data_IF_180537390426
#
_entry.id   IF_180537390426
#
_cell.length_a   1.000
_cell.length_b   1.000
_cell.length_c   1.000
_cell.angle_alpha   90.00
_cell.angle_beta   90.00
_cell.angle_gamma   90.00
#
_symmetry.space_group_name_H-M   'P 1'
#
loop_
_entity.id
_entity.type
_entity.pdbx_description
1 polymer ?
#
# COMPACT_ATOMS: atom_id res chain seq x y z
N UNK A 1 2.98 38.56 -16.03
CA UNK A 1 4.04 37.74 -16.16
C UNK A 1 3.26 36.44 -15.27
N UNK A 2 3.08 35.65 -16.01
CA UNK A 2 3.19 34.66 -15.16
C UNK A 2 4.55 33.92 -14.15
N UNK A 3 4.08 33.98 -13.09
CA UNK A 3 5.56 33.34 -12.16
C UNK A 3 5.87 31.93 -12.44
N UNK A 4 6.60 32.06 -12.56
CA UNK A 4 7.42 30.26 -12.65
C UNK A 4 7.23 29.91 -11.74
N UNK A 5 6.89 28.23 -11.54
CA UNK A 5 7.12 27.52 -10.49
C UNK A 5 8.07 27.06 -10.15
N UNK A 6 9.22 26.56 -8.77
CA UNK A 6 10.16 26.22 -8.53
C UNK A 6 9.51 24.08 -8.87
N UNK A 7 8.41 24.51 -8.51
CA UNK A 7 8.17 22.81 -8.86
C UNK A 7 6.46 22.51 -9.41
N UNK A 8 6.63 21.80 -10.38
CA UNK A 8 5.20 21.69 -10.71
C UNK A 8 5.31 19.64 -10.34
N UNK A 9 4.51 19.27 -9.65
CA UNK A 9 4.31 17.84 -8.50
C UNK A 9 2.65 17.74 -9.30
N UNK A 10 3.56 16.59 -10.07
CA UNK A 10 1.84 15.31 -10.68
C UNK A 10 2.01 14.64 -9.71
N UNK A 11 0.73 14.21 -8.82
CA UNK A 11 0.29 13.96 -8.14
C UNK A 11 0.09 14.19 -6.40
N UNK A 12 -0.94 13.90 -6.08
CA UNK A 12 -1.05 14.93 -4.91
C UNK A 12 -1.07 13.51 -3.65
N UNK A 13 -0.66 12.34 -3.88
CA UNK A 13 -0.64 11.30 -3.15
C UNK A 13 0.83 11.27 -1.95
N UNK A 14 1.13 10.80 -1.29
CA UNK A 14 1.95 10.73 -0.22
C UNK A 14 3.19 11.13 -0.13
N UNK A 15 4.29 10.95 -1.38
CA UNK A 15 5.26 11.22 -1.91
C UNK A 15 4.99 12.81 -2.20
N UNK A 16 3.94 12.90 -3.42
CA UNK A 16 3.91 14.58 -3.73
C UNK A 16 3.84 15.51 -3.07
N UNK A 17 2.71 15.17 -1.88
CA UNK A 17 2.40 16.06 -1.02
C UNK A 17 3.33 16.27 0.86
N UNK A 18 4.74 15.03 0.13
CA UNK A 18 5.59 15.04 0.96
C UNK A 18 6.41 16.07 0.82
N UNK A 19 6.99 15.94 -0.64
CA UNK A 19 8.14 16.36 -1.04
C UNK A 19 7.49 17.86 -1.50
N UNK A 20 6.42 18.56 -1.33
CA UNK A 20 5.62 19.76 -1.59
C UNK A 20 5.96 20.71 -0.60
N UNK A 21 5.93 19.59 1.10
CA UNK A 21 5.98 19.97 2.26
C UNK A 21 7.08 20.77 2.46
N UNK A 22 8.08 19.51 2.41
CA UNK A 22 9.81 19.95 2.51
C UNK A 22 10.37 21.25 1.37
N UNK A 23 9.95 20.94 -0.04
CA UNK A 23 10.24 22.34 -0.79
C UNK A 23 9.66 23.71 -0.41
N UNK A 24 8.42 23.85 0.34
CA UNK A 24 7.83 24.58 0.74
C UNK A 24 8.53 25.42 1.90
N UNK A 25 8.76 24.50 2.60
CA UNK A 25 9.63 24.95 4.15
C UNK A 25 11.16 25.64 3.44
N UNK A 26 11.84 25.04 2.04
CA UNK A 26 12.51 25.80 2.26
C UNK A 26 12.66 27.15 0.76
N UNK A 27 11.42 27.67 1.07
CA UNK A 27 11.17 28.61 0.25
C UNK A 27 10.99 28.80 -1.06
N UNK A 28 10.70 27.59 -1.43
CA UNK A 28 10.12 27.16 -3.06
C UNK A 28 8.61 27.23 -3.14
N UNK A 29 8.72 28.05 -4.60
CA UNK A 29 7.02 27.82 -5.08
C UNK A 29 6.38 26.55 -5.68
N UNK A 30 5.51 26.03 -5.18
CA UNK A 30 5.01 24.90 -5.87
C UNK A 30 3.48 24.85 -6.06
N UNK A 31 3.17 23.93 -7.39
CA UNK A 31 2.20 23.65 -7.41
C UNK A 31 1.82 21.89 -7.64
N UNK A 32 1.04 21.86 -6.87
CA UNK A 32 0.42 20.47 -7.03
C UNK A 32 -1.07 19.97 -8.00
N UNK A 33 -0.93 18.95 -9.00
CA UNK A 33 -2.02 18.85 -9.52
C UNK A 33 -1.92 17.37 -9.47
N UNK A 34 -3.31 16.86 -9.88
CA UNK A 34 -3.98 15.83 -9.50
C UNK A 34 -5.27 15.62 -10.61
N UNK A 35 -4.95 14.39 -10.87
CA UNK A 35 -5.96 14.19 -12.07
C UNK A 35 -7.62 13.57 -11.17
N UNK A 36 -7.58 13.73 -10.05
CA UNK A 36 -9.23 12.76 -9.78
C UNK A 36 -9.51 14.61 -8.35
N UNK A 37 -10.66 14.34 -8.63
CA UNK A 37 -11.14 15.43 -7.79
C UNK A 37 -11.14 15.54 -6.28
N UNK A 38 -10.15 15.02 -6.16
CA UNK A 38 -9.58 14.88 -4.47
C UNK A 38 -8.21 14.93 -4.50
N UNK A 39 -7.67 15.26 -3.21
CA UNK A 39 -6.39 15.16 -2.61
C UNK A 39 -5.52 14.01 -2.17
N UNK A 40 -4.90 13.60 -1.79
CA UNK A 40 -4.34 12.45 -1.03
C UNK A 40 -4.12 11.13 -1.54
N UNK A 41 -4.19 11.18 -3.14
CA UNK A 41 -3.92 9.50 -4.11
C UNK A 41 -4.56 8.84 -2.86
N UNK A 42 -4.34 7.23 -3.01
CA UNK A 42 -4.86 6.38 -2.70
C UNK A 42 -4.76 6.27 -0.70
N UNK A 43 -4.46 7.54 -0.28
CA UNK A 43 -4.50 7.72 1.23
C UNK A 43 -6.30 8.59 1.55
N UNK A 44 -6.41 8.96 0.36
CA UNK A 44 -7.87 9.50 0.57
C UNK A 44 -8.87 9.21 1.38
N UNK A 45 -9.60 9.24 2.29
CA UNK A 45 -10.76 8.72 3.23
C UNK A 45 -12.19 10.03 2.71
N UNK A 46 -13.23 9.57 2.58
CA UNK A 46 -14.39 9.70 2.19
C UNK A 46 -15.34 9.44 3.48
N UNK A 47 -16.13 11.03 3.57
CA UNK A 47 -16.64 10.69 4.75
C UNK A 47 -18.09 10.09 4.16
N UNK A 48 -18.58 8.89 5.19
CA UNK A 48 -20.23 7.96 4.64
C UNK A 48 -20.32 8.25 6.01
N UNK A 49 -21.72 8.50 6.16
CA UNK A 49 -22.21 8.46 7.70
C UNK A 49 -21.53 9.16 8.94
N UNK A 50 -20.64 9.70 8.54
CA UNK A 50 -20.00 10.51 9.58
C UNK A 50 -18.51 9.04 9.92
N UNK A 51 -18.15 7.90 9.07
CA UNK A 51 -17.15 7.40 8.65
C UNK A 51 -16.15 7.68 8.10
N UNK A 52 -14.79 7.85 8.03
CA UNK A 52 -13.64 8.14 7.34
C UNK A 52 -13.45 6.07 6.81
N UNK A 53 -14.06 6.54 5.57
CA UNK A 53 -13.90 5.66 4.83
C UNK A 53 -12.50 5.56 3.76
N UNK A 54 -11.91 4.61 4.14
CA UNK A 54 -10.48 4.28 3.45
C UNK A 54 -10.88 3.95 2.06
N UNK A 55 -10.85 5.16 0.83
CA UNK A 55 -11.84 4.75 -0.56
C UNK A 55 -11.31 3.83 -1.69
N UNK A 56 -9.58 3.52 -1.20
CA UNK A 56 -8.64 3.01 -2.61
C UNK A 56 -8.31 1.73 -1.19
N UNK A 57 -9.00 1.40 0.10
CA UNK A 57 -8.16 0.19 0.78
C UNK A 57 -7.52 0.72 1.83
N UNK A 58 -7.79 -0.27 2.92
CA UNK A 58 -6.96 -0.36 4.26
C UNK A 58 -5.59 0.43 4.49
N UNK A 59 -5.31 1.97 4.95
CA UNK A 59 -4.21 2.58 4.79
C UNK A 59 -3.65 2.44 6.80
N UNK A 60 -2.62 1.75 6.98
CA UNK A 60 -2.15 1.75 8.37
C UNK A 60 -0.75 2.32 8.24
N UNK A 61 -0.51 3.41 8.90
CA UNK A 61 0.77 4.21 9.12
C UNK A 61 1.75 3.22 10.66
N UNK A 62 2.48 2.58 9.84
CA UNK A 62 3.58 1.93 11.01
C UNK A 62 5.16 2.08 10.38
N UNK A 63 6.08 2.21 11.32
CA UNK A 63 7.55 2.75 11.12
C UNK A 63 8.03 1.86 12.62
N UNK A 64 9.18 1.99 11.91
CA UNK A 64 10.57 1.83 13.28
C UNK A 64 11.53 2.68 13.23
N UNK A 65 11.13 3.82 12.07
CA UNK A 65 12.07 4.61 11.95
C UNK A 65 11.52 6.04 13.11
N UNK A 66 11.62 6.33 14.20
CA UNK A 66 10.97 7.61 15.23
C UNK A 66 11.17 8.58 14.50
N UNK A 67 12.12 9.00 13.83
CA UNK A 67 12.19 10.32 12.45
C UNK A 67 11.18 10.80 12.01
N UNK A 68 10.95 9.42 10.94
CA UNK A 68 9.52 9.91 10.55
C UNK A 68 8.12 9.62 11.46
N UNK A 69 8.61 8.59 12.39
CA UNK A 69 7.02 9.05 13.21
C UNK A 69 7.33 10.31 13.53
N UNK A 70 8.34 10.95 14.34
CA UNK A 70 7.88 11.88 15.49
C UNK A 70 7.40 13.52 14.25
N UNK A 71 8.16 13.06 12.83
CA UNK A 71 7.52 13.39 11.67
C UNK A 71 5.78 13.64 11.48
N UNK A 72 5.79 12.45 11.33
CA UNK A 72 3.89 12.28 10.99
C UNK A 72 3.63 12.85 12.34
N UNK A 73 3.74 12.15 13.74
CA UNK A 73 2.53 13.15 14.13
C UNK A 73 2.84 14.55 14.80
N UNK A 74 4.20 15.32 14.55
CA UNK A 74 4.54 16.68 14.41
C UNK A 74 3.48 17.65 13.27
N UNK A 75 2.88 16.78 12.40
CA UNK A 75 1.64 17.25 11.38
C UNK A 75 0.18 17.49 12.26
N UNK A 76 -0.03 15.91 12.62
CA UNK A 76 -1.46 15.72 13.14
C UNK A 76 -1.45 14.57 14.07
N UNK A 77 -2.22 14.07 14.95
CA UNK A 77 -2.57 13.35 16.42
C UNK A 77 -2.72 11.93 15.71
N UNK A 78 -2.02 11.14 15.73
CA UNK A 78 -2.20 10.22 15.63
C UNK A 78 -2.91 8.92 16.70
N UNK A 79 -4.12 8.31 16.44
CA UNK A 79 -4.85 7.07 17.25
C UNK A 79 -3.95 5.78 17.52
N UNK A 80 -4.31 5.25 18.92
CA UNK A 80 -3.65 3.87 18.81
C UNK A 80 -3.62 2.83 17.88
N UNK A 81 -4.34 2.49 17.01
CA UNK A 81 -4.77 1.69 16.12
C UNK A 81 -3.65 0.35 15.99
N UNK A 82 -4.10 -0.70 16.25
CA UNK A 82 -3.16 -1.79 16.21
C UNK A 82 -3.50 -2.51 15.71
N UNK A 83 -3.02 -3.22 14.30
CA UNK A 83 -3.22 -3.93 12.88
C UNK A 83 -3.61 -5.30 13.80
N UNK A 84 -4.64 -5.74 13.61
CA UNK A 84 -4.83 -7.06 14.53
C UNK A 84 -5.90 -8.17 13.19
N UNK A 85 -5.35 -7.89 12.39
CA UNK A 85 -6.99 -8.61 11.33
C UNK A 85 -6.70 -10.24 11.70
N UNK A 86 -8.28 -10.63 11.44
CA UNK A 86 -8.74 -12.01 11.03
C UNK A 86 -8.58 -12.58 9.81
N UNK A 87 -8.42 -13.90 10.15
CA UNK A 87 -8.82 -14.88 8.98
C UNK A 87 -9.55 -15.78 9.11
N UNK A 88 -11.13 -15.43 8.29
CA UNK A 88 -12.51 -16.28 8.44
C UNK A 88 -12.07 -17.56 7.21
N UNK A 89 -11.90 -18.81 7.93
CA UNK A 89 -12.04 -20.21 6.78
C UNK A 89 -13.07 -20.76 7.09
N UNK A 90 -14.44 -20.97 6.18
CA UNK A 90 -15.28 -21.99 6.58
C UNK A 90 -16.21 -21.60 8.04
N UNK A 91 -16.61 -20.24 7.94
CA UNK A 91 -17.10 -19.15 9.24
C UNK A 91 -16.42 -19.74 10.52
N UNK A 92 -14.80 -20.22 10.55
CA UNK A 92 -14.07 -19.86 11.77
C UNK A 92 -12.71 -19.40 11.75
N UNK A 93 -12.71 -18.47 12.66
CA UNK A 93 -12.08 -17.48 12.76
C UNK A 93 -10.38 -17.58 13.55
N UNK A 94 -10.27 -17.30 12.77
CA UNK A 94 -8.16 -16.90 13.24
C UNK A 94 -7.48 -15.65 13.27
N UNK A 95 -6.56 -15.74 14.40
CA UNK A 95 -5.85 -14.47 14.51
C UNK A 95 -4.72 -14.67 13.23
N UNK A 96 -4.50 -13.17 12.91
CA UNK A 96 -3.32 -13.43 12.44
C UNK A 96 -2.15 -11.85 12.71
N UNK A 97 -0.81 -12.31 12.60
CA UNK A 97 -0.07 -13.37 12.17
C UNK A 97 -0.28 -14.47 12.86
N UNK A 98 0.51 -15.36 12.29
CA UNK A 98 0.43 -16.13 12.66
C UNK A 98 1.27 -17.10 14.12
N UNK A 99 0.52 -16.99 15.22
CA UNK A 99 0.79 -16.63 16.87
C UNK A 99 0.13 -17.93 17.00
N UNK A 100 0.40 -17.92 18.70
CA UNK A 100 0.30 -19.09 19.65
C UNK A 100 -1.54 -19.05 19.67
N UNK A 101 -1.91 -17.94 19.52
CA UNK A 101 -3.71 -17.92 18.85
C UNK A 101 -4.08 -18.38 17.84
N UNK A 102 -3.57 -18.35 16.74
CA UNK A 102 -3.38 -19.08 15.71
C UNK A 102 -3.56 -21.00 15.98
N UNK A 103 -2.24 -20.93 16.58
CA UNK A 103 -2.15 -22.63 16.95
C UNK A 103 -3.32 -22.86 17.86
N UNK A 104 -3.81 -22.32 19.10
CA UNK A 104 -4.75 -22.65 19.79
C UNK A 104 -5.88 -23.02 19.39
N UNK A 105 -6.12 -21.57 17.90
CA UNK A 105 -7.30 -21.94 17.60
C UNK A 105 -7.56 -23.10 16.68
N UNK A 106 -6.08 -23.56 15.80
CA UNK A 106 -6.40 -24.57 14.90
C UNK A 106 -5.89 -25.94 15.47
N UNK A 107 -5.40 -25.70 16.53
CA UNK A 107 -4.92 -27.48 16.75
C UNK A 107 -5.05 -27.49 18.52
N UNK A 108 -5.65 -26.52 19.34
CA UNK A 108 -5.76 -26.75 20.31
C UNK A 108 -4.36 -26.58 21.14
N UNK A 109 -3.61 -26.20 20.91
CA UNK A 109 -2.31 -26.10 21.88
C UNK A 109 -1.74 -24.94 22.60
N UNK A 110 -1.54 -25.28 23.47
CA UNK A 110 -1.10 -23.85 24.82
C UNK A 110 0.00 -23.74 24.79
N UNK A 111 1.18 -24.52 24.97
CA UNK A 111 2.86 -23.89 24.90
C UNK A 111 2.99 -23.97 23.71
N UNK A 112 3.78 -22.91 23.59
CA UNK A 112 5.09 -22.38 22.71
C UNK A 112 5.76 -24.13 22.02
N UNK A 113 6.06 -25.50 23.34
CA UNK A 113 6.75 -26.40 22.88
C UNK A 113 5.45 -27.45 22.09
N UNK A 114 4.34 -27.20 22.95
CA UNK A 114 3.36 -27.87 21.81
C UNK A 114 3.23 -27.47 20.09
N UNK A 115 2.90 -26.22 20.24
CA UNK A 115 2.40 -25.57 19.19
C UNK A 115 4.04 -25.77 18.17
N UNK A 116 5.33 -25.91 18.55
CA UNK A 116 6.79 -26.20 17.63
C UNK A 116 6.39 -27.48 17.47
N UNK A 117 6.34 -28.67 18.36
CA UNK A 117 6.32 -30.00 17.89
C UNK A 117 5.14 -30.21 16.83
N UNK A 118 4.08 -29.34 16.76
CA UNK A 118 2.79 -29.39 15.77
C UNK A 118 3.50 -28.92 14.50
N UNK A 119 3.97 -27.54 14.73
CA UNK A 119 4.80 -27.21 13.19
C UNK A 119 5.48 -28.24 12.68
N UNK A 120 6.48 -28.92 13.43
CA UNK A 120 7.41 -29.82 13.26
C UNK A 120 6.86 -30.77 12.18
N UNK A 121 6.05 -31.38 12.98
CA UNK A 121 4.80 -32.80 12.44
C UNK A 121 4.47 -32.20 11.18
N UNK A 122 3.75 -30.94 10.90
CA UNK A 122 2.92 -30.35 9.47
C UNK A 122 4.08 -30.48 8.33
N UNK A 123 5.25 -29.61 8.92
CA UNK A 123 6.35 -29.44 7.92
C UNK A 123 7.27 -30.93 7.18
N UNK A 124 7.25 -32.02 8.22
CA UNK A 124 7.63 -33.00 7.96
C UNK A 124 8.09 -33.52 6.65
N UNK A 125 6.54 -33.83 5.82
CA UNK A 125 6.18 -34.29 4.97
C UNK A 125 6.56 -32.98 3.93
N UNK A 126 6.46 -31.94 3.74
CA UNK A 126 7.24 -31.16 2.64
C UNK A 126 8.41 -31.53 2.70
N UNK A 127 9.55 -31.27 3.91
CA UNK A 127 10.53 -31.33 4.03
C UNK A 127 11.42 -32.76 3.29
N UNK A 128 10.85 -33.86 3.71
CA UNK A 128 10.73 -35.12 3.30
C UNK A 128 11.28 -35.42 1.53
N UNK A 129 9.60 -35.00 1.34
CA UNK A 129 9.48 -34.96 -0.47
C UNK A 129 10.48 -33.98 -0.96
N UNK A 130 10.68 -32.55 -0.37
CA UNK A 130 11.52 -31.74 -0.98
C UNK A 130 13.50 -32.68 -1.02
N UNK A 131 13.79 -33.24 0.08
CA UNK A 131 15.05 -34.09 -0.08
C UNK A 131 15.14 -35.56 -0.52
N UNK A 132 13.92 -35.83 -1.27
CA UNK A 132 13.56 -36.78 -1.88
C UNK A 132 13.96 -36.57 -3.24
N UNK A 133 13.49 -35.20 -3.26
CA UNK A 133 13.30 -35.01 -4.62
C UNK A 133 14.86 -34.23 -5.08
N UNK A 134 15.59 -34.24 -4.05
CA UNK A 134 16.81 -33.57 -4.19
C UNK A 134 16.84 -31.86 -4.42
N UNK A 135 15.62 -31.19 -3.53
CA UNK A 135 15.12 -29.98 -4.41
C UNK A 135 15.88 -29.07 -2.19
N UNK A 136 16.88 -28.62 -2.35
CA UNK A 136 17.67 -27.77 -1.58
C UNK A 136 16.99 -26.31 -1.03
N UNK A 137 16.08 -25.90 -1.95
CA UNK A 137 15.61 -24.75 -1.34
C UNK A 137 14.13 -24.85 -2.51
N UNK A 138 12.87 -23.90 -1.67
CA UNK A 138 11.69 -24.15 -2.37
C UNK A 138 11.83 -23.36 -3.50
N UNK A 139 10.93 -24.16 -4.77
CA UNK A 139 10.88 -23.61 -5.86
C UNK A 139 10.27 -22.86 -6.25
N UNK A 140 8.74 -22.92 -5.46
CA UNK A 140 7.44 -21.83 -5.06
C UNK A 140 7.00 -21.81 -4.19
N UNK A 141 5.88 -20.85 -3.98
CA UNK A 141 5.13 -20.33 -2.89
C UNK A 141 4.77 -21.47 -2.09
N UNK A 142 4.30 -22.65 -2.78
CA UNK A 142 3.60 -23.81 -2.36
C UNK A 142 4.37 -24.34 -1.57
N UNK A 143 5.91 -24.45 -2.04
CA UNK A 143 6.75 -25.30 -1.42
C UNK A 143 7.12 -24.45 -0.05
N UNK A 144 7.62 -23.36 0.03
CA UNK A 144 8.03 -22.40 0.89
C UNK A 144 6.47 -22.29 1.79
N UNK A 145 5.57 -23.03 1.63
CA UNK A 145 4.66 -22.28 2.88
C UNK A 145 4.55 -23.29 3.35
N UNK A 146 4.77 -24.71 2.88
CA UNK A 146 4.36 -25.58 3.09
C UNK A 146 5.88 -26.40 4.55
N UNK A 147 6.82 -25.74 3.77
CA UNK A 147 8.41 -26.11 4.30
C UNK A 147 8.26 -24.99 5.58
N UNK A 148 7.51 -24.09 5.61
CA UNK A 148 7.80 -22.84 6.58
C UNK A 148 6.61 -22.86 7.56
N UNK A 149 5.11 -23.40 7.16
CA UNK A 149 4.04 -23.75 8.30
C UNK A 149 3.48 -24.85 8.51
N UNK A 150 3.45 -25.16 7.36
CA UNK A 150 2.98 -26.96 7.37
C UNK A 150 1.30 -26.57 6.35
N UNK A 151 0.87 -27.86 6.27
CA UNK A 151 0.22 -28.15 5.53
C UNK A 151 -1.21 -27.26 5.76
N UNK A 152 -1.95 -27.72 7.29
CA UNK A 152 -3.08 -27.40 7.77
C UNK A 152 -3.15 -25.40 7.58
N UNK A 153 -2.05 -24.74 7.73
CA UNK A 153 -2.05 -23.28 7.73
C UNK A 153 -1.96 -22.83 6.61
N UNK A 154 -0.98 -23.47 5.40
CA UNK A 154 -1.48 -23.06 3.96
C UNK A 154 -2.13 -23.74 3.60
N UNK A 155 -3.13 -24.66 3.68
CA UNK A 155 -4.33 -24.80 2.74
C UNK A 155 -5.57 -24.05 3.40
N UNK A 156 -5.76 -23.84 4.68
CA UNK A 156 -6.68 -23.20 5.27
C UNK A 156 -6.58 -20.85 5.25
N UNK A 157 -5.31 -21.16 5.23
CA UNK A 157 -5.19 -19.86 5.76
C UNK A 157 -4.35 -18.42 4.12
N UNK A 158 -3.24 -19.56 3.85
CA UNK A 158 -2.80 -19.01 2.54
C UNK A 158 -3.30 -19.68 1.09
N UNK A 159 -3.53 -20.11 0.95
CA UNK A 159 -3.65 -20.89 -0.34
C UNK A 159 -4.55 -19.81 -1.40
N UNK A 160 -5.95 -19.90 -0.78
CA UNK A 160 -7.15 -19.20 -1.59
C UNK A 160 -6.75 -18.03 -1.50
N UNK A 161 -5.96 -17.70 -0.62
CA UNK A 161 -6.37 -15.89 0.04
C UNK A 161 -4.90 -15.73 -1.15
N UNK A 162 -4.07 -16.51 -1.41
CA UNK A 162 -3.14 -15.89 -1.95
C UNK A 162 -3.38 -16.35 -4.10
N UNK A 163 -4.27 -17.24 -3.68
CA UNK A 163 -4.58 -17.38 -5.20
C UNK A 163 -5.49 -16.45 -5.76
N UNK A 164 -6.44 -15.87 -4.95
CA UNK A 164 -7.28 -14.55 -5.46
C UNK A 164 -6.53 -13.82 -6.03
N UNK A 165 -5.49 -12.80 -4.99
CA UNK A 165 -4.82 -12.15 -4.64
C UNK A 165 -3.76 -11.61 -5.60
N UNK A 166 -3.15 -13.07 -6.21
CA UNK A 166 -1.98 -12.83 -7.75
C UNK A 166 -3.03 -13.24 -8.79
N UNK A 167 -4.38 -14.28 -8.57
CA UNK A 167 -4.95 -14.66 -9.99
C UNK A 167 -4.37 -15.76 -10.16
N UNK A 168 -3.22 -16.40 -9.58
CA UNK A 168 -2.35 -17.15 -9.95
C UNK A 168 -2.39 -18.84 -9.09
N UNK A 169 -1.91 -19.78 -9.86
CA UNK A 169 -1.54 -20.94 -8.25
C UNK A 169 -0.32 -20.73 -7.36
N UNK A 170 -0.51 -21.18 -6.26
CA UNK A 170 0.31 -21.25 -5.54
C UNK A 170 1.98 -21.97 -6.46
N UNK A 171 1.76 -22.81 -6.76
CA UNK A 171 2.70 -23.52 -7.93
C UNK A 171 3.43 -22.68 -8.64
N UNK A 172 3.03 -21.72 -9.15
CA UNK A 172 3.00 -20.84 -10.42
C UNK A 172 4.00 -19.27 -9.41
N UNK A 173 3.82 -19.33 -8.44
CA UNK A 173 4.12 -17.51 -7.43
C UNK A 173 5.51 -18.13 -7.24
N UNK A 174 6.46 -17.34 -6.98
CA UNK A 174 7.78 -17.43 -7.02
C UNK A 174 7.92 -17.26 -5.26
N UNK A 175 8.67 -18.19 -4.50
CA UNK A 175 8.99 -18.64 -3.13
C UNK A 175 9.03 -17.64 -1.96
N UNK A 176 10.27 -16.23 -2.85
CA UNK A 176 10.09 -15.16 -1.93
C UNK A 176 8.62 -14.32 -1.31
N UNK A 177 7.83 -15.11 -1.99
CA UNK A 177 6.25 -13.70 -1.27
C UNK A 177 6.11 -13.78 -0.33
N UNK A 178 6.33 -15.05 0.33
CA UNK A 178 6.07 -15.70 1.81
C UNK A 178 7.27 -16.10 2.38
N UNK A 179 8.46 -16.08 1.98
CA UNK A 179 9.80 -15.76 2.73
C UNK A 179 9.89 -15.63 3.97
N UNK A 180 8.78 -13.99 4.05
CA UNK A 180 9.06 -13.17 5.36
C UNK A 180 7.64 -13.35 6.66
N UNK A 181 6.71 -14.30 5.95
CA UNK A 181 5.66 -14.46 6.79
C UNK A 181 5.86 -14.34 8.55
N UNK A 182 5.40 -13.57 9.33
CA UNK A 182 5.96 -14.33 10.64
C UNK A 182 5.21 -15.40 11.25
N UNK A 183 6.20 -16.13 12.05
CA UNK A 183 5.76 -17.32 12.99
C UNK A 183 6.07 -16.75 14.21
N UNK A 184 5.03 -16.80 14.94
CA UNK A 184 5.76 -16.53 16.64
C UNK A 184 5.13 -17.46 17.45
N UNK A 185 5.86 -18.04 18.63
CA UNK A 185 5.66 -18.66 19.85
C UNK A 185 5.03 -17.49 20.73
N UNK A 186 4.03 -16.67 20.33
CA UNK A 186 3.96 -15.66 21.84
C UNK A 186 2.50 -15.42 20.97
N UNK A 187 1.84 -14.96 22.39
CA UNK A 187 0.62 -14.49 22.15
C UNK A 187 0.43 -13.04 21.65
N UNK A 188 0.78 -12.56 20.58
CA UNK A 188 0.67 -11.69 19.97
C UNK A 188 -0.04 -11.43 18.86
N UNK A 189 -1.41 -10.55 18.59
CA UNK A 189 -1.66 -10.45 17.42
C UNK A 189 -1.65 -9.22 17.10
N UNK A 190 -0.81 -8.34 17.31
CA UNK A 190 -0.31 -7.36 16.52
C UNK A 190 0.74 -7.42 15.13
N UNK A 191 -0.43 -7.80 14.04
CA UNK A 191 0.45 -7.58 13.15
C UNK A 191 1.69 -7.09 12.57
N UNK A 192 2.07 -5.94 12.74
CA UNK A 192 3.37 -5.65 12.38
C UNK A 192 4.16 -5.96 13.60
N UNK A 193 5.57 -5.67 13.54
CA UNK A 193 7.21 -5.72 14.28
C UNK A 193 6.92 -4.73 14.46
N UNK A 194 6.66 -3.18 13.93
CA UNK A 194 7.12 -1.85 14.19
C UNK A 194 6.91 -1.47 15.65
N UNK A 195 8.08 -0.49 15.82
CA UNK A 195 7.65 -0.07 17.27
C UNK A 195 6.06 0.93 17.69
N UNK A 196 6.28 1.75 16.16
CA UNK A 196 5.25 2.78 15.90
C UNK A 196 4.31 2.60 14.75
N UNK A 197 2.94 2.53 15.38
CA UNK A 197 1.61 2.27 14.13
C UNK A 197 0.53 3.64 14.82
N UNK A 198 -0.60 3.61 13.54
CA UNK A 198 -1.52 4.20 14.14
C UNK A 198 -2.40 4.90 12.82
N UNK A 199 -3.45 5.38 12.89
CA UNK A 199 -4.13 6.33 12.17
C UNK A 199 -4.67 7.34 12.60
N UNK A 200 -4.22 8.18 11.51
CA UNK A 200 -4.57 9.83 11.89
C UNK A 200 -6.19 10.15 12.38
N UNK A 201 -5.99 11.24 13.75
CA UNK A 201 -7.51 11.18 13.96
C UNK A 201 -8.64 11.93 12.78
N UNK A 202 -9.23 11.72 12.16
CA UNK A 202 -9.84 12.84 11.47
C UNK A 202 -9.82 12.40 10.05
N UNK A 203 -8.96 10.74 9.92
CA UNK A 203 -8.34 10.48 8.56
C UNK A 203 -7.45 10.79 7.93
N UNK A 204 -6.92 10.08 7.01
CA UNK A 204 -5.88 10.55 5.96
C UNK A 204 -5.49 11.77 5.74
N UNK A 205 -6.58 12.34 5.05
CA UNK A 205 -6.99 13.57 4.65
C UNK A 205 -6.15 14.73 5.38
N UNK A 206 -6.91 14.64 7.14
CA UNK A 206 -5.80 15.61 7.63
C UNK A 206 -4.18 15.70 7.71
N UNK A 207 -3.83 14.38 7.36
CA UNK A 207 -2.37 14.24 7.10
C UNK A 207 -1.59 15.15 6.15
N UNK A 208 -3.11 14.84 5.10
CA UNK A 208 -2.52 15.32 3.27
C UNK A 208 -2.70 17.07 3.06
N UNK A 209 -3.98 17.00 4.25
CA UNK A 209 -4.08 18.63 4.40
C UNK A 209 -3.29 19.76 5.25
N UNK A 210 -2.59 19.05 5.98
CA UNK A 210 -1.16 19.17 7.09
C UNK A 210 0.01 19.38 5.83
N UNK A 211 0.26 18.28 5.58
CA UNK A 211 1.52 18.16 4.57
C UNK A 211 1.44 19.60 2.98
N UNK A 212 0.23 19.87 2.53
CA UNK A 212 -0.12 20.54 1.39
C UNK A 212 -0.29 22.61 2.05
N UNK A 213 -0.28 22.39 3.60
CA UNK A 213 -0.56 23.89 3.91
C UNK A 213 0.55 24.92 3.17
N UNK A 214 -0.50 25.78 2.83
CA UNK A 214 0.34 26.97 2.21
C UNK A 214 0.83 26.48 0.77
N UNK A 215 0.49 25.30 0.11
CA UNK A 215 1.02 25.21 -1.18
C UNK A 215 -0.05 25.25 -2.58
N UNK A 216 -0.02 25.95 -2.84
CA UNK A 216 -0.83 25.74 -4.24
C UNK A 216 -1.37 24.48 -4.95
N UNK A 217 -2.73 24.33 -4.89
CA UNK A 217 -3.37 22.90 -5.36
C UNK A 217 -4.40 22.71 -6.33
N UNK A 218 -4.36 21.90 -7.31
CA UNK A 218 -5.53 21.87 -8.47
C UNK A 218 -5.46 20.01 -8.55
N UNK A 219 -6.89 20.06 -8.25
CA UNK A 219 -7.54 18.89 -8.67
C UNK A 219 -8.28 19.03 -9.90
N UNK A 220 -8.31 17.86 -10.60
CA UNK A 220 -9.54 17.15 -11.94
C UNK A 220 -8.21 17.96 -13.33
N UNK A 221 -6.78 17.96 -12.95
CA UNK A 221 -5.83 18.46 -14.14
C UNK A 221 -5.29 16.93 -14.41
N UNK A 222 -5.30 16.48 -15.41
CA UNK A 222 -4.96 15.53 -16.18
C UNK A 222 -3.43 15.60 -16.75
N UNK A 223 -2.55 15.65 -16.28
CA UNK A 223 -1.16 15.87 -17.12
C UNK A 223 -0.94 15.48 -18.21
N UNK A 224 -1.15 13.78 -18.56
CA UNK A 224 -1.35 13.48 -19.99
C UNK A 224 -2.46 14.09 -20.92
N UNK A 225 -3.45 14.61 -20.80
CA UNK A 225 -4.15 15.55 -21.57
C UNK A 225 -3.89 17.07 -21.26
N UNK A 226 -2.47 17.34 -20.99
CA UNK A 226 -1.56 18.95 -21.12
C UNK A 226 -0.88 18.26 -22.09
N UNK A 227 -0.43 19.41 -23.03
CA UNK A 227 0.87 19.89 -23.96
C UNK A 227 1.54 19.87 -22.71
N UNK A 228 3.07 18.82 -23.36
CA UNK A 228 4.41 19.48 -22.32
C UNK A 228 5.55 19.58 -22.87
N UNK A 229 6.44 20.66 -22.87
CA UNK A 229 7.62 20.88 -23.65
C UNK A 229 8.98 21.14 -22.43
N UNK A 230 9.70 20.78 -22.90
CA UNK A 230 10.76 21.40 -22.07
C UNK A 230 11.97 22.60 -23.27
N UNK A 231 12.13 23.53 -22.36
CA UNK A 231 12.60 24.39 -23.13
C UNK A 231 14.27 24.30 -22.45
N UNK A 232 15.22 23.74 -23.22
CA UNK A 232 16.98 23.55 -22.50
C UNK A 232 17.57 24.86 -22.90
N UNK A 233 17.17 25.87 -23.39
CA UNK A 233 17.87 27.19 -23.23
C UNK A 233 17.61 27.83 -21.83
N UNK A 234 16.22 27.56 -21.61
CA UNK A 234 15.96 28.67 -20.18
C UNK A 234 15.79 27.31 -19.12
N UNK A 235 15.91 25.98 -19.51
CA UNK A 235 15.65 25.29 -18.20
C UNK A 235 13.98 24.73 -17.98
N UNK A 236 13.13 25.01 -18.34
CA UNK A 236 11.78 25.65 -18.02
C UNK A 236 10.59 24.35 -18.88
N UNK A 237 9.97 24.18 -18.09
CA UNK A 237 8.76 23.05 -18.22
C UNK A 237 7.83 23.70 -18.84
N UNK A 238 6.97 23.71 -19.93
CA UNK A 238 5.63 24.70 -19.81
C UNK A 238 4.73 23.31 -20.30
N UNK A 239 3.57 23.70 -19.26
CA UNK A 239 2.33 22.36 -19.22
C UNK A 239 1.14 23.03 -19.72
N UNK A 240 0.31 22.83 -21.03
CA UNK A 240 -0.84 23.74 -21.01
C UNK A 240 -1.56 23.10 -21.81
N UNK A 241 -2.92 23.36 -21.15
CA UNK A 241 -4.31 22.88 -22.10
C UNK A 241 -4.80 23.84 -22.48
N UNK A 242 -6.49 23.92 -22.58
CA UNK A 242 -7.34 24.97 -22.87
C UNK A 242 -7.79 25.35 -21.25
N UNK A 243 -7.43 24.65 -20.68
CA UNK A 243 -7.96 25.54 -18.86
C UNK A 243 -6.81 25.47 -17.99
N UNK A 244 -5.54 25.01 -18.68
CA UNK A 244 -4.42 25.10 -17.90
C UNK A 244 -3.06 25.47 -18.32
N UNK A 245 -2.26 26.57 -17.65
CA UNK A 245 -1.62 27.01 -18.63
C UNK A 245 -0.02 27.34 -17.33
N UNK A 246 0.89 26.65 -17.14
CA UNK A 246 2.05 26.78 -16.29
C UNK A 246 3.33 26.05 -16.89
N UNK A 247 4.36 27.25 -16.01
CA UNK A 247 5.25 27.29 -16.17
C UNK A 247 6.57 26.61 -14.78
N UNK A 248 7.50 25.54 -14.84
CA UNK A 248 8.06 25.43 -13.58
C UNK A 248 9.67 24.78 -14.21
N UNK A 249 10.35 25.18 -12.98
CA UNK A 249 12.19 24.57 -13.81
C UNK A 249 11.84 23.21 -12.89
N UNK A 250 11.23 22.48 -12.43
CA UNK A 250 11.51 21.37 -12.22
C UNK A 250 9.97 20.44 -12.46
N UNK A 251 9.78 19.46 -12.54
CA UNK A 251 8.75 18.38 -12.97
C UNK A 251 9.43 17.24 -11.79
N UNK A 252 7.94 17.04 -10.76
CA UNK A 252 7.92 15.93 -10.01
C UNK A 252 7.25 15.00 -10.22
N UNK A 253 7.37 13.79 -10.79
CA UNK A 253 6.49 13.30 -11.82
C UNK A 253 6.53 11.75 -10.69
N UNK A 254 4.81 11.46 -10.37
CA UNK A 254 4.85 10.70 -9.16
C UNK A 254 3.34 9.56 -10.26
N UNK A 255 3.12 9.58 -11.30
CA UNK A 255 2.39 8.43 -12.52
C UNK A 255 2.86 7.64 -12.71
N UNK A 256 2.59 6.54 -13.48
CA UNK A 256 3.29 5.46 -14.30
C UNK A 256 4.33 5.97 -14.80
N UNK A 257 5.38 5.48 -14.87
CA UNK A 257 6.82 5.76 -15.49
C UNK A 257 6.82 5.32 -17.15
N UNK A 258 5.76 3.97 -17.36
CA UNK A 258 5.79 3.33 -18.59
C UNK A 258 4.94 4.35 -19.33
N UNK A 259 4.23 5.55 -18.65
CA UNK A 259 2.63 6.11 -19.58
C UNK A 259 3.63 7.43 -19.74
N UNK A 260 4.68 7.94 -18.98
CA UNK A 260 5.21 9.30 -18.89
C UNK A 260 6.20 9.02 -20.14
N UNK A 261 6.38 8.01 -20.55
CA UNK A 261 7.60 7.16 -21.88
C UNK A 261 6.66 7.08 -22.90
N UNK A 262 5.10 7.20 -23.33
CA UNK A 262 4.04 6.50 -24.21
C UNK A 262 4.43 5.08 -24.48
N UNK A 263 4.85 4.46 -23.23
CA UNK A 263 5.00 3.04 -23.26
C UNK A 263 6.21 2.76 -24.49
N UNK A 264 6.95 3.19 -24.86
CA UNK A 264 8.07 3.34 -25.63
C UNK A 264 9.17 2.02 -25.81
N UNK A 265 8.89 1.58 -24.66
CA UNK A 265 9.65 0.38 -24.23
C UNK A 265 8.43 -1.17 -24.17
N UNK A 266 7.91 -0.64 -24.09
CA UNK A 266 6.29 -2.11 -24.17
C UNK A 266 5.45 -1.47 -21.96
N UNK A 267 4.34 -1.87 -22.39
CA UNK A 267 3.59 -1.97 -20.71
C UNK A 267 4.31 -2.73 -20.35
N UNK A 268 4.56 -2.06 -18.86
CA UNK A 268 4.73 -2.66 -17.79
C UNK A 268 3.18 -3.06 -16.81
N UNK A 269 3.20 -3.90 -16.16
CA UNK A 269 2.26 -4.70 -15.69
C UNK A 269 2.05 -4.50 -14.57
N UNK A 270 0.54 -3.83 -13.93
CA UNK A 270 0.26 -4.11 -12.60
C UNK A 270 -0.77 -4.72 -11.87
N UNK A 271 -0.93 -4.66 -10.57
CA UNK A 271 -2.40 -5.55 -9.70
C UNK A 271 -3.35 -4.20 -9.58
N UNK A 272 -4.30 -4.42 -9.68
CA UNK A 272 -5.63 -3.66 -8.85
C UNK A 272 -6.35 -4.33 -8.22
N UNK A 273 -7.03 -3.78 -7.42
CA UNK A 273 -8.16 -3.97 -6.18
C UNK A 273 -9.80 -3.12 -6.85
N UNK A 274 -10.52 -3.87 -6.95
CA UNK A 274 -11.78 -3.09 -6.78
C UNK A 274 -12.67 -3.27 -5.23
N UNK A 275 -13.22 -2.34 -5.05
CA UNK A 275 -14.27 -2.19 -3.61
C UNK A 275 -15.86 -2.10 -4.06
N UNK A 276 -16.96 -2.98 -3.20
CA UNK A 276 -17.96 -2.73 -2.44
C UNK A 276 -17.86 -2.15 -1.71
N UNK A 277 -18.59 -1.22 -2.15
CA UNK A 277 -18.93 -0.58 -0.20
C UNK A 277 -20.43 -0.66 -0.27
N UNK A 278 -20.95 -1.04 1.22
CA UNK A 278 -22.31 -0.92 1.52
C UNK A 278 -22.18 -0.05 2.79
N UNK A 279 -23.28 0.66 3.68
CA UNK A 279 -23.56 1.50 4.40
C UNK A 279 -24.70 0.15 5.05
N UNK A 280 -24.16 -0.23 6.36
CA UNK A 280 -25.31 -1.34 6.67
C UNK A 280 -25.46 -0.24 8.31
N UNK A 281 -27.33 -0.57 8.38
CA UNK A 281 -27.54 0.02 9.51
C UNK A 281 -28.04 -1.00 10.83
N UNK A 282 -26.77 -1.13 11.03
CA UNK A 282 -25.98 -1.52 12.17
C UNK A 282 -24.29 -1.19 12.95
N UNK A 283 -24.52 -1.11 14.06
CA UNK A 283 -23.17 -0.57 14.64
C UNK A 283 -22.34 -1.23 14.93
N UNK A 284 -21.89 -2.31 14.74
CA UNK A 284 -20.85 -3.32 14.77
C UNK A 284 -21.81 -4.49 13.80
N UNK A 285 -20.85 -4.28 12.30
CA UNK A 285 -20.63 -6.16 11.99
C UNK A 285 -20.10 -6.99 12.07
N UNK A 286 -18.25 -7.27 12.32
CA UNK A 286 -17.61 -8.18 12.20
C UNK A 286 -16.72 -8.02 13.37
N UNK A 287 -17.01 -6.74 14.71
CA UNK A 287 -15.70 -6.58 15.57
C UNK A 287 -14.05 -6.46 15.08
N UNK A 288 -14.11 -6.12 14.22
CA UNK A 288 -12.70 -5.38 13.56
C UNK A 288 -12.77 -4.99 12.20
N UNK A 289 -11.45 -4.12 12.14
CA UNK A 289 -11.22 -3.19 11.41
C UNK A 289 -11.07 -4.61 10.11
N UNK A 290 -10.37 -5.56 9.54
CA UNK A 290 -10.48 -6.50 8.68
C UNK A 290 -10.40 -7.75 9.19
N UNK A 291 -11.39 -8.34 8.12
CA UNK A 291 -11.70 -9.97 8.02
C UNK A 291 -11.03 -10.11 6.72
N UNK A 292 -9.77 -10.98 6.97
CA UNK A 292 -9.51 -11.55 5.30
C UNK A 292 -10.15 -13.28 5.31
N UNK A 293 -10.72 -12.99 4.10
CA UNK A 293 -11.61 -14.69 3.38
C UNK A 293 -10.61 -15.65 2.62
N UNK A 294 -10.18 -16.48 3.61
CA UNK A 294 -9.23 -17.40 3.32
C UNK A 294 -9.65 -18.12 1.66
N UNK A 295 -10.84 -18.68 1.80
CA UNK A 295 -11.59 -19.76 1.13
C UNK A 295 -11.32 -19.57 -0.54
N UNK A 296 -11.41 -20.35 -1.67
CA UNK A 296 -11.42 -19.84 -2.82
C UNK A 296 -13.09 -19.29 -3.22
N UNK A 297 -13.30 -20.32 -2.75
CA UNK A 297 -14.96 -19.92 -3.46
C UNK A 297 -15.43 -18.61 -3.05
N UNK A 298 -15.02 -18.04 -1.79
CA UNK A 298 -15.68 -16.66 -1.47
C UNK A 298 -14.87 -15.94 -2.59
N UNK A 299 -15.16 -15.03 -3.27
CA UNK A 299 -14.82 -14.13 -4.44
C UNK A 299 -13.56 -12.87 -4.28
N UNK A 300 -14.07 -12.39 -2.63
CA UNK A 300 -13.25 -11.71 -2.30
C UNK A 300 -12.16 -11.42 -1.24
N UNK A 301 -11.05 -10.99 -1.10
CA UNK A 301 -10.31 -11.03 -0.64
C UNK A 301 -10.20 -11.07 1.30
N UNK A 302 -10.82 -10.12 1.32
CA UNK A 302 -11.30 -9.18 2.94
C UNK A 302 -12.60 -8.51 2.74
N UNK A 303 -12.85 -8.02 4.20
CA UNK A 303 -14.10 -6.91 4.66
C UNK A 303 -12.99 -6.20 5.19
N UNK A 304 -13.31 -4.76 5.33
CA UNK A 304 -13.01 -3.90 5.71
C UNK A 304 -14.01 -2.78 6.48
N UNK A 305 -14.15 -3.19 7.70
CA UNK A 305 -14.93 -2.15 8.76
C UNK A 305 -14.76 -0.82 8.80
N UNK A 306 -14.61 0.13 8.30
CA UNK A 306 -13.75 0.95 8.31
C UNK A 306 -13.89 2.03 9.92
N UNK A 307 -14.72 2.12 10.35
CA UNK A 307 -14.86 2.39 11.85
C UNK A 307 -14.23 2.17 12.73
N UNK A 308 -13.70 0.82 12.66
CA UNK A 308 -12.89 0.22 13.57
C UNK A 308 -11.19 0.38 13.60
N UNK A 309 -11.29 1.85 12.48
CA UNK A 309 -9.78 1.63 12.65
C UNK A 309 -9.23 3.43 13.37
N UNK A 310 -10.85 3.94 13.68
CA UNK A 310 -11.06 5.19 14.65
C UNK A 310 -11.45 5.03 16.10
N UNK A 311 -12.47 4.25 16.25
CA UNK A 311 -13.27 4.32 16.75
C UNK A 311 -13.03 2.65 17.68
N UNK A 312 -13.19 2.86 18.87
CA UNK A 312 -12.90 1.65 19.88
C UNK A 312 -13.60 1.53 21.00
N UNK A 313 -13.40 -0.09 21.46
CA UNK A 313 -14.46 0.29 22.26
C UNK A 313 -15.90 0.03 22.39
N UNK A 314 -16.48 0.53 23.44
CA UNK A 314 -18.18 0.81 23.47
C UNK A 314 -18.75 1.82 22.96
N UNK A 315 -17.51 3.40 22.45
CA UNK A 315 -18.07 3.95 21.83
C UNK A 315 -18.19 3.51 20.34
N UNK A 316 -18.05 2.33 19.21
CA UNK A 316 -18.54 2.04 18.37
C UNK A 316 -19.65 1.94 18.05
N UNK A 317 -20.75 1.91 19.29
CA UNK A 317 -21.88 1.84 19.34
C UNK A 317 -22.65 2.93 19.34
N UNK A 318 -21.92 4.56 19.61
CA UNK A 318 -22.48 5.23 19.35
C UNK A 318 -23.44 5.95 18.06
N UNK A 319 -22.45 5.43 17.36
CA UNK A 319 -22.93 5.27 15.87
C UNK A 319 -23.88 4.22 15.33
N UNK A 320 -25.49 4.64 14.86
CA UNK A 320 -25.92 3.41 14.73
C UNK A 320 -25.40 2.62 13.54
N UNK A 321 -25.37 2.92 12.66
CA UNK A 321 -24.61 2.43 11.41
C UNK A 321 -23.21 2.49 11.48
N UNK A 322 -22.75 1.40 10.14
CA UNK A 322 -21.21 0.98 9.92
C UNK A 322 -20.98 0.60 8.76
N UNK A 323 -19.75 1.10 7.73
CA UNK A 323 -19.40 0.72 6.51
C UNK A 323 -18.37 0.08 6.10
N UNK A 324 -19.22 -0.88 5.31
CA UNK A 324 -18.17 -1.72 5.00
C UNK A 324 -17.42 -1.86 3.51
N UNK A 325 -16.27 -2.32 3.06
CA UNK A 325 -16.10 -2.51 1.88
C UNK A 325 -15.35 -3.53 1.74
N UNK A 326 -15.87 -4.52 0.60
CA UNK A 326 -15.47 -5.85 -0.06
C UNK A 326 -14.43 -5.62 -0.92
N UNK A 327 -13.26 -5.85 -0.66
CA UNK A 327 -12.08 -6.05 -1.66
C UNK A 327 -12.17 -7.17 -2.19
N UNK A 328 -11.94 -6.83 -3.71
CA UNK A 328 -11.59 -7.75 -5.14
C UNK A 328 -10.01 -7.61 -5.24
N UNK A 329 -9.44 -8.36 -5.30
CA UNK A 329 -7.69 -8.27 -6.39
C UNK A 329 -8.35 -8.93 -7.94
N UNK A 330 -7.56 -8.36 -9.05
CA UNK A 330 -7.84 -8.12 -10.34
C UNK A 330 -6.45 -7.85 -11.34
N UNK A 331 -6.45 -8.39 -12.37
CA UNK A 331 -5.42 -8.15 -13.18
C UNK A 331 -6.03 -6.50 -13.13
N UNK A 332 -4.98 -5.49 -13.59
CA UNK A 332 -4.67 -4.05 -13.98
C UNK A 332 -5.25 -4.55 -15.40
N UNK A 333 -6.51 -3.31 -15.91
CA UNK A 333 -6.22 -3.10 -17.16
C UNK A 333 -6.77 -1.32 -17.59
N UNK A 334 -6.18 -1.36 -18.36
CA UNK A 334 -6.17 0.50 -18.99
C UNK A 334 -7.83 0.98 -18.39
N UNK A 335 -7.61 2.55 -17.97
CA UNK A 335 -8.85 3.11 -17.08
C UNK A 335 -8.56 2.67 -15.73
N UNK A 336 -8.31 1.56 -15.34
CA UNK A 336 -8.44 1.28 -13.79
C UNK A 336 -7.16 1.67 -13.33
N UNK A 337 -7.33 2.03 -11.64
CA UNK A 337 -6.26 2.45 -11.07
C UNK A 337 -5.50 1.83 -10.76
N UNK A 338 -3.66 1.65 -10.64
CA UNK A 338 -2.69 0.81 -10.76
C UNK A 338 -2.22 0.77 -9.07
N UNK A 339 -2.45 -0.47 -8.81
CA UNK A 339 -2.03 -0.34 -7.25
C UNK A 339 -0.69 -0.94 -6.78
N UNK A 340 -0.50 -1.96 -7.62
CA UNK A 340 0.79 -2.39 -7.03
C UNK A 340 1.79 -3.27 -8.66
N UNK A 341 3.11 -2.48 -8.60
CA UNK A 341 4.02 -3.26 -9.59
C UNK A 341 3.63 -4.81 -9.64
N UNK A 342 3.70 -5.28 -10.89
CA UNK A 342 3.93 -7.08 -10.68
C UNK A 342 5.39 -7.09 -11.10
N UNK A 343 5.96 -7.39 -9.80
CA UNK A 343 7.84 -7.59 -9.63
C UNK A 343 8.16 -8.88 -9.75
N UNK A 344 7.96 -9.18 -11.09
CA UNK A 344 8.63 -10.40 -11.86
C UNK A 344 9.91 -9.94 -12.92
N UNK A 345 11.03 -11.12 -12.76
CA UNK A 345 11.89 -10.77 -14.08
C UNK A 345 12.07 -10.25 -15.28
N UNK A 346 10.58 -10.01 -15.83
CA UNK A 346 10.28 -9.58 -17.80
C UNK A 346 10.02 -7.86 -17.01
N UNK A 347 9.16 -7.58 -15.90
CA UNK A 347 8.58 -6.57 -15.36
C UNK A 347 10.07 -5.86 -15.20
N UNK A 348 10.42 -6.13 -14.12
CA UNK A 348 12.00 -5.62 -13.01
C UNK A 348 13.25 -5.31 -14.47
N UNK A 349 13.55 -5.64 -15.54
CA UNK A 349 14.04 -5.20 -16.69
C UNK A 349 13.65 -4.72 -17.28
N UNK A 350 12.00 -4.45 -17.46
CA UNK A 350 11.54 -3.37 -18.73
C UNK A 350 11.52 -2.40 -17.71
N UNK A 351 11.18 -2.12 -16.12
CA UNK A 351 11.33 -0.77 -15.77
C UNK A 351 12.50 -0.60 -15.78
N UNK A 352 13.73 -1.13 -15.46
CA UNK A 352 15.28 -1.17 -15.44
C UNK A 352 15.73 -0.03 -16.59
N UNK A 353 14.91 -0.51 -17.84
CA UNK A 353 15.01 0.29 -19.09
C UNK A 353 14.24 1.61 -18.93
N UNK A 354 13.38 1.86 -18.10
CA UNK A 354 12.92 3.01 -17.79
C UNK A 354 13.04 3.75 -17.05
N UNK A 355 13.48 3.18 -16.05
CA UNK A 355 14.61 4.17 -14.87
C UNK A 355 15.61 4.82 -15.63
N UNK A 356 16.51 4.01 -16.86
CA UNK A 356 17.68 4.55 -17.53
C UNK A 356 17.74 5.76 -18.25
N UNK A 357 15.88 5.22 -18.94
CA UNK A 357 15.81 6.71 -19.78
C UNK A 357 14.98 7.87 -18.89
N UNK A 358 14.72 8.08 -17.43
CA UNK A 358 14.10 8.71 -16.85
C UNK A 358 15.37 9.36 -16.08
N UNK A 359 16.19 8.66 -15.90
CA UNK A 359 17.38 9.12 -15.44
C UNK A 359 18.68 10.41 -16.62
N UNK A 360 17.82 10.05 -17.56
CA UNK A 360 18.64 11.20 -18.81
C UNK A 360 17.52 12.72 -19.11
N UNK A 361 15.93 12.67 -18.52
CA UNK A 361 15.24 13.18 -18.79
C UNK A 361 15.79 14.39 -17.75
N UNK A 362 15.88 15.80 -18.28
CA UNK A 362 16.14 17.22 -17.78
C UNK A 362 15.28 17.65 -16.69
N UNK A 363 15.08 18.19 -15.77
CA UNK A 363 14.85 18.92 -15.17
C UNK A 363 13.13 18.08 -14.52
N UNK A 364 13.24 16.62 -14.44
CA UNK A 364 12.16 15.60 -14.20
C UNK A 364 12.79 14.73 -12.74
N UNK A 365 11.82 14.77 -11.38
CA UNK A 365 12.32 14.02 -10.51
C UNK A 365 11.31 12.77 -10.51
N UNK A 366 11.63 11.69 -10.89
CA UNK A 366 10.56 10.34 -10.82
C UNK A 366 10.26 10.12 -9.62
N UNK A 367 9.27 9.77 -8.61
CA UNK A 367 9.07 9.17 -7.36
C UNK A 367 8.17 9.05 -6.99
N UNK A 368 8.21 8.06 -5.92
CA UNK A 368 6.50 7.07 -5.51
C UNK A 368 6.35 5.63 -6.54
N UNK A 369 5.27 5.49 -5.93
CA UNK A 369 5.01 3.83 -5.87
C UNK A 369 5.38 3.58 -7.85
N UNK A 370 4.58 4.46 -8.23
CA UNK A 370 4.12 4.30 -10.16
C UNK A 370 5.53 4.60 -10.75
N UNK A 371 6.38 5.77 -10.36
CA UNK A 371 7.20 6.38 -11.01
C UNK A 371 8.52 5.61 -10.61
N UNK A 372 8.55 5.04 -10.02
CA UNK A 372 9.69 4.04 -9.54
C UNK A 372 9.63 3.04 -10.46
N UNK A 373 8.01 2.34 -10.21
CA UNK A 373 7.99 0.89 -10.30
C UNK A 373 8.03 0.28 -9.06
N UNK A 374 7.99 0.31 -8.30
CA UNK A 374 8.66 0.06 -6.61
C UNK A 374 7.26 -0.63 -5.74
N UNK A 375 7.33 -1.45 -5.00
CA UNK A 375 6.26 -1.34 -3.48
C UNK A 375 6.92 -0.79 -2.42
N UNK A 376 6.72 0.56 -2.15
CA UNK A 376 6.74 1.51 -0.89
C UNK A 376 5.60 0.95 0.48
N UNK A 377 5.43 1.16 1.37
CA UNK A 377 4.50 1.07 2.41
C UNK A 377 4.76 2.77 2.71
N UNK A 378 3.98 3.33 3.71
CA UNK A 378 4.03 4.45 3.76
C UNK A 378 5.40 5.54 4.03
N UNK A 379 5.49 4.66 4.99
CA UNK A 379 6.37 5.29 5.98
C UNK A 379 7.95 5.26 5.07
N UNK A 380 8.27 4.21 4.75
CA UNK A 380 9.73 4.33 3.38
C UNK A 380 9.42 5.72 2.20
N UNK A 381 8.20 5.54 1.96
CA UNK A 381 7.80 6.58 0.97
C UNK A 381 8.37 8.08 1.80
N UNK A 382 7.92 8.46 3.12
CA UNK A 382 8.53 9.90 4.17
C UNK A 382 9.18 9.89 4.27
N UNK A 383 10.59 8.61 4.40
CA UNK A 383 11.72 8.90 4.63
C UNK A 383 12.82 8.73 3.69
N UNK A 384 12.30 8.48 2.35
CA UNK A 384 12.55 8.72 0.81
C UNK A 384 12.84 10.53 0.78
N UNK A 385 11.57 10.55 0.57
CA UNK A 385 11.75 12.42 0.59
C UNK A 385 12.26 12.98 1.45
N UNK A 386 12.28 12.81 2.97
CA UNK A 386 12.92 13.27 3.56
C UNK A 386 14.44 13.38 3.75
N UNK A 387 15.26 12.31 3.08
CA UNK A 387 16.87 12.10 2.83
C UNK A 387 16.65 13.10 1.44
N UNK A 388 16.00 13.09 0.22
CA UNK A 388 16.52 14.39 -0.59
C UNK A 388 16.44 15.26 -0.35
N UNK A 389 15.78 15.49 0.51
CA UNK A 389 15.99 17.32 1.16
C UNK A 389 17.17 17.56 2.14
N UNK A 390 17.51 16.69 2.86
CA UNK A 390 18.52 16.00 3.50
C UNK A 390 20.24 16.77 2.97
N UNK A 391 19.99 15.57 2.02
CA UNK A 391 21.26 15.40 0.80
C UNK A 391 21.51 16.22 0.22
N UNK A 392 20.40 17.97 0.01
CA UNK A 392 21.01 18.57 -0.67
C UNK A 392 21.49 20.39 0.14
N UNK A 393 21.15 19.63 1.12
CA UNK A 393 22.09 20.48 2.29
C UNK A 393 23.78 20.53 2.71
N UNK A 394 24.12 20.28 1.86
CA UNK A 394 26.22 19.90 1.58
C UNK A 394 26.58 21.10 0.83
#
# INVERSE_FOLDING_TARGET
MNSIYDYLIVGSGLFGSTFAHFARKQGKRCLVIDKRSHLGGNLYCEDVEGIHVHKYGAHIFHTNSKRVWDFVISLVEFNRYTNSPVANYQGKLYNLPFNMNTFYQMWGVHTPAEAQSKLEEQRAEAITKMKAEGVDMPRNLEEQALALIGKDIYERLIKGYTEKQWGRKCTELPAFIIKRLPVRLVFDNNYFNDSYQGIPVGGYNKLIEALLDGVETMTDVDFFACEHTYDNLSGVHHIKNSTFDVQCKQLIFTGKIDEYFNYSLGKLDYRTVRFEQETLEMPNYQGNAVANYTEAVIPYTRIIEHKHFEVFGQAIYDNPKTVISREYSTEWQEGMEPYYPVNDDKNNRLAQQYRTLAAQEEGVVFGGRLAEYKYYDMAPIVEHVMSMFESNKG
#
